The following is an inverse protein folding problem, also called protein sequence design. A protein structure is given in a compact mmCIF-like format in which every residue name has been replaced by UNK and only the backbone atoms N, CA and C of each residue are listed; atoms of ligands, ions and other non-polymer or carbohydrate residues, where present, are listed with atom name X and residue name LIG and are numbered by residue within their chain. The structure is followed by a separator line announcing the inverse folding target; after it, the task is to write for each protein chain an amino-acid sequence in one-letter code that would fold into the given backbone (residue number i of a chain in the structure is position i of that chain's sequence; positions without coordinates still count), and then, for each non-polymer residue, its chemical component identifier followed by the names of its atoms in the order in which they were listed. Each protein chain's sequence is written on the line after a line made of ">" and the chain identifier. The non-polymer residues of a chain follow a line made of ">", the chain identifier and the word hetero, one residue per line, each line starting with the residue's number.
data_IF_178709218397
#
_entry.id   IF_178709218397
#
_cell.length_a   1.000
_cell.length_b   1.000
_cell.length_c   1.000
_cell.angle_alpha   90.00
_cell.angle_beta   90.00
_cell.angle_gamma   90.00
#
_symmetry.space_group_name_H-M   'P 1'
#
loop_
_entity.id
_entity.type
_entity.pdbx_description
1 polymer ?
#
# COMPACT_ATOMS: atom_id res chain seq x y z
N UNK A 1 -6.43 13.94 11.37
CA UNK A 1 -5.77 13.88 9.75
C UNK A 1 -6.50 12.28 9.70
N UNK A 2 -7.37 11.92 8.37
CA UNK A 2 -7.81 10.60 8.57
C UNK A 2 -7.10 9.52 8.01
N UNK A 3 -5.99 8.81 8.61
CA UNK A 3 -4.98 7.57 8.26
C UNK A 3 -5.79 6.88 6.80
N UNK A 4 -5.29 7.31 5.36
CA UNK A 4 -6.38 6.84 4.30
C UNK A 4 -5.23 5.41 3.98
N UNK A 5 -5.69 3.95 4.95
CA UNK A 5 -5.57 3.12 4.92
C UNK A 5 -5.48 2.49 3.80
N UNK A 6 -4.80 1.58 3.21
CA UNK A 6 -4.88 0.63 2.40
C UNK A 6 -5.94 -0.60 2.25
N UNK A 7 -6.95 -0.54 2.01
CA UNK A 7 -7.94 -1.50 2.26
C UNK A 7 -8.26 -2.39 0.95
N UNK A 8 -7.88 -3.97 0.73
CA UNK A 8 -8.16 -5.00 -0.14
C UNK A 8 -8.80 -5.93 0.45
N UNK A 9 -10.41 -5.72 -0.38
CA UNK A 9 -11.10 -6.85 -0.64
C UNK A 9 -10.86 -7.76 -1.51
N UNK A 10 -10.92 -9.23 -0.61
CA UNK A 10 -10.55 -10.61 -1.27
C UNK A 10 -11.87 -10.79 -1.69
N UNK A 11 -12.29 -11.67 -2.74
CA UNK A 11 -13.24 -12.07 -2.94
C UNK A 11 -13.84 -13.76 -1.97
N UNK A 12 -12.61 -13.90 -1.47
CA UNK A 12 -12.66 -14.76 -0.32
C UNK A 12 -13.61 -14.84 0.85
N UNK A 13 -14.14 -13.09 0.95
CA UNK A 13 -14.55 -12.44 1.85
C UNK A 13 -13.87 -12.39 2.91
N UNK A 14 -12.48 -12.16 2.56
CA UNK A 14 -11.22 -11.52 3.73
C UNK A 14 -11.71 -9.93 3.08
N UNK A 15 -10.85 -9.03 4.31
CA UNK A 15 -10.65 -7.94 4.13
C UNK A 15 -9.15 -7.83 4.68
N UNK A 16 -8.24 -7.59 4.13
CA UNK A 16 -7.04 -6.83 4.33
C UNK A 16 -6.98 -5.32 4.24
N UNK A 17 -5.76 -5.17 5.45
CA UNK A 17 -5.85 -3.58 5.57
C UNK A 17 -4.02 -3.31 5.86
N UNK A 18 -3.82 -2.90 4.96
CA UNK A 18 -2.34 -2.34 5.51
C UNK A 18 -2.44 -0.68 6.05
N UNK A 19 -1.88 -1.24 7.11
CA UNK A 19 -1.56 0.03 8.49
C UNK A 19 -0.27 0.79 9.16
N UNK A 20 -0.11 1.91 9.18
CA UNK A 20 0.76 2.09 9.79
C UNK A 20 1.38 1.82 11.25
N UNK A 21 2.23 1.64 11.39
CA UNK A 21 2.45 1.07 12.80
C UNK A 21 3.87 1.89 13.26
N UNK A 22 3.66 3.44 13.40
CA UNK A 22 4.88 3.83 13.72
C UNK A 22 5.33 4.15 12.31
N UNK A 23 6.81 4.32 12.02
CA UNK A 23 7.39 4.65 11.34
C UNK A 23 7.50 3.42 9.98
N UNK A 24 6.52 2.53 10.14
CA UNK A 24 6.26 0.74 9.44
C UNK A 24 5.11 0.07 9.03
N UNK A 25 4.67 -0.46 8.19
CA UNK A 25 3.63 -0.78 7.65
C UNK A 25 3.48 -2.18 7.96
N UNK A 26 2.23 -2.93 8.44
CA UNK A 26 1.91 -3.78 8.69
C UNK A 26 0.33 -4.79 7.69
N UNK A 27 0.41 -5.40 7.38
CA UNK A 27 -0.74 -6.21 6.60
C UNK A 27 -1.26 -6.90 7.92
N UNK A 28 -2.81 -6.44 8.18
CA UNK A 28 -3.42 -6.66 9.07
C UNK A 28 -4.90 -7.60 8.03
N UNK A 29 -5.26 -8.95 8.73
CA UNK A 29 -6.95 -8.61 8.41
C UNK A 29 -8.07 -8.46 8.90
N UNK A 30 -8.75 -8.28 8.47
CA UNK A 30 -10.15 -7.42 9.37
C UNK A 30 -10.89 -8.86 9.59
N UNK A 31 -11.48 -9.18 10.78
CA UNK A 31 -12.22 -10.46 11.30
C UNK A 31 -13.43 -9.70 11.65
N UNK A 32 -14.43 -9.03 11.11
CA UNK A 32 -15.68 -8.79 11.58
C UNK A 32 -16.39 -7.83 10.49
N UNK A 33 -18.11 -7.99 10.87
CA UNK A 33 -18.35 -7.05 10.27
C UNK A 33 -18.99 -5.84 10.67
N UNK A 34 -19.10 -4.58 10.79
CA UNK A 34 -19.05 -3.22 10.57
C UNK A 34 -20.14 -3.04 11.66
N UNK A 35 -21.16 -4.54 11.67
CA UNK A 35 -22.14 -3.88 12.92
C UNK A 35 -22.20 -4.41 13.95
N UNK A 36 -20.80 -3.91 14.95
CA UNK A 36 -20.72 -4.23 16.09
C UNK A 36 -21.02 -2.53 16.88
N UNK A 37 -21.84 -2.79 17.81
CA UNK A 37 -22.65 -1.70 18.64
C UNK A 37 -22.00 -1.25 19.46
N UNK A 38 -20.75 -1.57 19.55
CA UNK A 38 -20.00 -1.75 20.42
C UNK A 38 -18.31 -1.39 19.84
N UNK A 39 -18.27 -0.74 18.69
CA UNK A 39 -16.54 0.52 18.51
C UNK A 39 -15.74 -0.17 18.45
N UNK A 40 -15.14 -1.46 18.01
CA UNK A 40 -13.56 -1.95 17.56
C UNK A 40 -13.95 -2.99 16.74
N UNK A 41 -13.65 -2.83 15.60
CA UNK A 41 -13.03 -3.87 14.35
C UNK A 41 -12.10 -4.32 14.78
N UNK A 42 -12.31 -5.89 14.83
CA UNK A 42 -11.14 -7.08 15.03
C UNK A 42 -10.38 -6.71 13.83
N UNK A 43 -9.14 -6.43 13.78
CA UNK A 43 -7.93 -7.20 13.55
C UNK A 43 -7.03 -7.86 13.72
N UNK A 44 -6.60 -8.69 12.65
CA UNK A 44 -5.60 -9.49 13.15
C UNK A 44 -4.13 -9.12 12.37
N UNK A 45 -2.85 -9.12 13.19
CA UNK A 45 -2.03 -9.33 12.01
C UNK A 45 -1.85 -10.52 11.28
N UNK A 46 -1.67 -10.28 10.45
CA UNK A 46 -0.94 -11.83 9.23
C UNK A 46 0.24 -11.78 8.41
N UNK A 47 0.65 -10.13 8.74
CA UNK A 47 2.02 -10.08 7.81
C UNK A 47 3.10 -9.62 8.57
N UNK A 48 4.25 -9.49 8.35
CA UNK A 48 4.80 -9.03 8.74
C UNK A 48 5.38 -7.45 9.22
N UNK A 49 5.96 -6.76 9.67
CA UNK A 49 6.55 -5.38 9.84
C UNK A 49 7.20 -5.04 8.68
N UNK A 50 7.15 -4.05 7.92
CA UNK A 50 7.71 -3.62 6.88
C UNK A 50 8.26 -1.99 6.84
N UNK A 51 9.28 -1.36 6.37
CA UNK A 51 9.86 -0.56 6.47
C UNK A 51 9.08 0.74 5.25
N UNK A 52 8.39 0.11 4.70
CA UNK A 52 7.74 0.67 3.10
C UNK A 52 6.20 0.01 3.29
N UNK A 53 5.82 0.86 2.62
CA UNK A 53 4.23 0.18 2.19
C UNK A 53 4.35 -0.79 1.31
N UNK A 54 5.31 -0.39 0.29
CA UNK A 54 5.57 -1.45 -1.00
C UNK A 54 5.97 -2.64 -0.08
N UNK A 55 6.73 -2.69 0.63
CA UNK A 55 6.96 -3.80 1.32
C UNK A 55 5.71 -4.94 1.77
N UNK A 56 4.81 -4.13 2.52
CA UNK A 56 3.75 -4.38 2.83
C UNK A 56 2.74 -5.09 1.59
N UNK A 57 2.68 -3.74 1.03
CA UNK A 57 2.08 -5.04 -0.86
C UNK A 57 2.45 -5.99 -1.42
N UNK A 58 3.66 -5.96 -0.98
CA UNK A 58 4.48 -7.01 -1.77
C UNK A 58 4.05 -8.42 -1.23
N UNK A 59 4.27 -8.39 0.02
CA UNK A 59 3.61 -9.43 1.14
C UNK A 59 2.24 -9.68 0.71
N UNK A 60 1.63 -8.93 0.50
CA UNK A 60 0.09 -9.26 0.10
C UNK A 60 0.01 -10.71 -1.05
N UNK A 61 1.20 -10.17 -1.78
CA UNK A 61 1.19 -11.40 -3.38
C UNK A 61 1.52 -12.61 -2.77
N UNK A 62 2.06 -13.33 -1.40
CA UNK A 62 2.14 -14.09 -0.86
C UNK A 62 1.40 -14.90 -0.70
N UNK A 63 -0.07 -14.35 -0.06
CA UNK A 63 -1.61 -14.98 0.09
C UNK A 63 -2.26 -15.49 -1.11
N UNK A 64 -3.28 -16.37 -0.80
CA UNK A 64 -3.81 -17.27 -2.06
C UNK A 64 -4.81 -16.22 -2.06
N UNK A 65 -4.55 -15.69 -3.16
CA UNK A 65 -4.94 -14.63 -4.26
C UNK A 65 -5.91 -14.88 -5.65
N UNK A 66 -6.87 -14.73 -6.20
CA UNK A 66 -7.44 -14.99 -7.74
C UNK A 66 -6.73 -14.11 -8.12
N UNK A 67 -6.65 -14.99 -9.69
CA UNK A 67 -6.00 -14.15 -10.88
C UNK A 67 -6.18 -12.74 -10.89
N UNK A 68 -7.29 -12.27 -10.95
CA UNK A 68 -7.63 -11.07 -11.52
C UNK A 68 -7.22 -10.09 -9.80
N UNK A 69 -7.05 -10.58 -8.40
CA UNK A 69 -6.51 -9.54 -7.76
C UNK A 69 -4.87 -9.38 -7.97
N UNK A 70 -4.45 -10.42 -8.20
CA UNK A 70 -3.13 -10.49 -8.41
C UNK A 70 -2.64 -9.23 -9.32
N UNK A 71 -3.32 -9.59 -10.68
CA UNK A 71 -3.57 -8.50 -11.81
C UNK A 71 -3.50 -7.07 -11.10
N UNK A 72 -4.70 -6.74 -10.36
CA UNK A 72 -5.14 -5.42 -9.56
C UNK A 72 -3.87 -5.09 -8.80
N UNK A 73 -3.23 -5.84 -8.08
CA UNK A 73 -2.05 -5.59 -7.66
C UNK A 73 -1.19 -4.82 -8.44
N UNK A 74 -0.62 -6.11 -9.05
CA UNK A 74 0.44 -5.71 -10.46
C UNK A 74 0.07 -4.07 -11.15
N UNK A 75 -1.07 -3.92 -11.55
CA UNK A 75 -1.71 -2.43 -11.87
C UNK A 75 -1.41 -1.81 -11.30
N UNK A 76 -1.46 -1.50 -9.39
CA UNK A 76 -1.14 -0.67 -8.97
C UNK A 76 0.20 -0.86 -8.60
N UNK A 77 0.80 -1.36 -8.44
CA UNK A 77 2.73 -1.55 -8.87
C UNK A 77 3.24 -0.80 -9.68
N UNK A 78 2.41 -1.08 -10.71
CA UNK A 78 2.78 -0.23 -12.42
C UNK A 78 2.47 0.90 -12.02
N UNK A 79 1.75 1.72 -11.90
CA UNK A 79 1.15 2.65 -11.51
C UNK A 79 1.80 3.45 -10.51
N UNK A 80 2.45 3.00 -9.81
CA UNK A 80 3.42 3.42 -8.61
C UNK A 80 4.99 3.73 -8.75
N UNK A 81 5.17 2.61 -9.56
CA UNK A 81 6.35 2.74 -10.28
C UNK A 81 6.77 3.70 -11.44
N UNK A 82 5.74 4.05 -11.97
CA UNK A 82 5.39 5.01 -13.29
C UNK A 82 5.54 5.96 -12.32
N UNK A 83 4.39 6.65 -11.37
CA UNK A 83 4.44 7.82 -11.16
C UNK A 83 5.79 8.08 -10.50
N UNK A 84 6.51 7.29 -9.46
CA UNK A 84 7.81 7.57 -9.32
C UNK A 84 8.72 8.13 -9.98
N UNK A 85 8.67 7.21 -11.16
CA UNK A 85 9.54 7.50 -12.45
C UNK A 85 9.68 8.83 -12.65
N UNK A 86 8.63 9.04 -12.75
CA UNK A 86 7.83 10.55 -13.45
C UNK A 86 8.73 11.59 -12.39
N UNK A 87 8.30 11.22 -11.16
CA UNK A 87 8.92 12.75 -10.74
C UNK A 87 10.42 12.62 -10.34
N UNK A 88 10.63 11.27 -10.29
CA UNK A 88 12.19 11.55 -10.43
C UNK A 88 12.98 12.07 -11.79
N UNK A 89 12.02 12.24 -12.93
CA UNK A 89 12.75 12.63 -14.15
C UNK A 89 12.63 13.95 -13.60
N UNK A 90 11.43 14.73 -13.37
CA UNK A 90 11.11 15.91 -13.22
C UNK A 90 12.21 16.41 -12.14
N UNK A 91 12.85 16.38 -11.28
CA UNK A 91 13.61 16.38 -10.18
C UNK A 91 15.28 16.80 -11.10
N UNK A 92 15.61 15.59 -11.69
CA UNK A 92 16.55 15.34 -12.55
C UNK A 92 16.82 17.01 -13.71
N UNK A 93 15.31 16.35 -13.94
CA UNK A 93 15.27 18.45 -14.76
C UNK A 93 15.23 19.46 -14.52
N UNK A 94 14.75 19.82 -13.12
CA UNK A 94 14.72 21.21 -12.67
C UNK A 94 16.27 21.00 -12.16
N UNK A 95 16.71 19.93 -11.34
CA UNK A 95 18.40 19.78 -11.28
C UNK A 95 19.31 20.50 -12.07
N UNK A 96 19.18 20.04 -13.18
CA UNK A 96 19.85 20.31 -14.53
C UNK A 96 19.67 21.84 -14.99
N UNK A 97 18.17 22.37 -14.91
CA UNK A 97 17.74 23.70 -15.45
C UNK A 97 18.52 24.54 -14.23
N UNK A 98 18.70 24.70 -12.91
CA UNK A 98 19.01 25.10 -11.98
C UNK A 98 20.31 25.48 -12.08
N UNK A 99 21.35 24.41 -12.46
CA UNK A 99 22.22 24.15 -12.47
C UNK A 99 22.88 25.21 -13.26
N UNK A 100 22.22 25.07 -14.73
CA UNK A 100 22.70 26.05 -16.31
C UNK A 100 21.93 27.31 -16.31
N UNK A 101 21.17 27.67 -15.01
CA UNK A 101 20.83 29.21 -14.45
C UNK A 101 21.98 29.92 -13.73
N UNK A 102 22.55 29.06 -12.66
CA UNK A 102 23.62 29.31 -12.05
C UNK A 102 24.95 29.81 -12.42
N UNK A 103 25.52 28.83 -13.57
CA UNK A 103 26.00 29.69 -14.37
C UNK A 103 25.87 31.00 -15.14
#
# INVERSE_FOLDING_TARGET
>A
MAETNICIALDCGATLEIMPIGARFQVLEILGDQDSWHGKQKTRAIGGLHSTVWGAIEEVRRYDLAQYEVLSLEDLLSAVNSTNAKIKEYFELHSEYLANTAM
#
